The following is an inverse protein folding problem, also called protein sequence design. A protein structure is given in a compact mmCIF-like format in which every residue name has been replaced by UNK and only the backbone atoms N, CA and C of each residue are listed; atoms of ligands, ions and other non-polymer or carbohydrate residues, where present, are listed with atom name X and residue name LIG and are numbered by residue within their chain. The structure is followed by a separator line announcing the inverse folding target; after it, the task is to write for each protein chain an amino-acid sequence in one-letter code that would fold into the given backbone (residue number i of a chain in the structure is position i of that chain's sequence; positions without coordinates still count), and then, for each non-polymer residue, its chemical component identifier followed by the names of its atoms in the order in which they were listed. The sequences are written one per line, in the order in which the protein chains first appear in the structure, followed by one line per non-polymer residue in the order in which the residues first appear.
data_IF_118849481247
#
_entry.id   IF_118849481247
#
_cell.length_a   1.000
_cell.length_b   1.000
_cell.length_c   1.000
_cell.angle_alpha   90.00
_cell.angle_beta   90.00
_cell.angle_gamma   90.00
#
_symmetry.space_group_name_H-M   'P 1'
#
loop_
_entity.id
_entity.type
_entity.pdbx_description
1 polymer ?
#
# COMPACT_ATOMS: atom_id res chain seq x y z
N UNK A 1 -20.47 -33.39 -54.39
CA UNK A 1 -20.49 -32.18 -54.18
C UNK A 1 -19.64 -32.65 -52.36
N UNK A 2 -18.55 -32.45 -52.17
CA UNK A 2 -18.49 -32.26 -50.87
C UNK A 2 -18.52 -30.95 -50.01
N UNK A 3 -19.43 -31.26 -48.88
CA UNK A 3 -19.12 -29.92 -48.17
C UNK A 3 -18.41 -29.58 -46.90
N UNK A 4 -17.54 -28.83 -47.40
CA UNK A 4 -16.45 -29.04 -46.24
C UNK A 4 -16.96 -28.29 -45.16
N UNK A 5 -17.14 -28.63 -43.34
CA UNK A 5 -17.55 -27.93 -42.47
C UNK A 5 -16.03 -27.31 -42.04
N UNK A 6 -15.88 -25.93 -41.85
CA UNK A 6 -14.82 -25.29 -41.84
C UNK A 6 -15.42 -25.09 -39.94
N UNK A 7 -14.75 -26.02 -39.09
CA UNK A 7 -14.46 -25.40 -37.63
C UNK A 7 -13.79 -24.44 -37.37
N UNK A 8 -14.61 -23.32 -36.82
CA UNK A 8 -13.37 -22.54 -36.93
C UNK A 8 -13.35 -22.53 -35.24
N UNK A 9 -12.15 -22.45 -34.67
CA UNK A 9 -11.28 -22.92 -33.67
C UNK A 9 -11.07 -21.34 -32.80
N UNK A 10 -12.07 -20.87 -32.19
CA UNK A 10 -11.89 -19.64 -31.60
C UNK A 10 -10.93 -20.01 -30.12
N UNK A 11 -9.83 -19.52 -30.37
CA UNK A 11 -8.43 -19.03 -29.16
C UNK A 11 -9.10 -18.42 -28.57
N UNK A 12 -9.74 -18.38 -27.13
CA UNK A 12 -10.08 -17.68 -26.40
C UNK A 12 -8.39 -17.73 -25.57
N UNK A 13 -7.96 -16.40 -25.95
CA UNK A 13 -6.41 -15.96 -25.06
C UNK A 13 -7.30 -15.28 -23.57
N UNK A 14 -6.80 -16.52 -22.65
CA UNK A 14 -7.20 -16.16 -21.59
C UNK A 14 -6.15 -15.43 -20.98
N UNK A 15 -6.84 -13.99 -20.53
CA UNK A 15 -6.38 -13.15 -20.42
C UNK A 15 -5.64 -13.04 -18.53
N UNK A 16 -4.49 -13.45 -18.22
CA UNK A 16 -3.99 -13.84 -16.71
C UNK A 16 -4.16 -11.94 -16.29
N UNK A 17 -4.74 -11.51 -15.48
CA UNK A 17 -5.25 -10.56 -15.12
C UNK A 17 -3.61 -10.40 -13.86
N UNK A 18 -3.03 -9.60 -14.22
CA UNK A 18 -1.68 -9.89 -13.51
C UNK A 18 -2.07 -9.26 -12.45
N UNK A 19 -2.07 -9.39 -10.72
CA UNK A 19 -2.49 -8.76 -9.79
C UNK A 19 -1.23 -7.87 -9.30
N UNK A 20 -1.29 -6.90 -8.43
CA UNK A 20 -0.69 -6.39 -7.84
C UNK A 20 0.02 -7.35 -6.96
N UNK A 21 1.57 -6.67 -7.27
CA UNK A 21 2.62 -7.52 -6.12
C UNK A 21 2.85 -6.70 -4.80
N UNK A 22 1.99 -7.69 -3.93
CA UNK A 22 1.82 -7.78 -2.22
C UNK A 22 3.46 -8.68 -2.13
N UNK A 23 4.16 -8.17 -1.11
CA UNK A 23 4.85 -8.90 -0.04
C UNK A 23 5.03 -8.82 0.75
N UNK A 24 5.21 -10.33 1.64
CA UNK A 24 5.27 -10.47 3.36
C UNK A 24 6.15 -10.34 3.59
N UNK A 25 7.08 -9.50 4.83
CA UNK A 25 8.34 -9.68 5.43
C UNK A 25 8.12 -9.81 6.75
N UNK A 26 8.47 -10.47 7.26
CA UNK A 26 8.41 -10.81 8.92
C UNK A 26 9.80 -10.12 9.81
N UNK A 27 9.89 -9.29 11.08
CA UNK A 27 10.79 -8.83 11.56
C UNK A 27 10.97 -9.31 13.19
N UNK A 28 11.97 -9.86 13.47
CA UNK A 28 12.22 -10.66 15.30
C UNK A 28 13.15 -9.15 15.66
N UNK A 29 12.58 -8.45 17.04
CA UNK A 29 12.97 -7.55 17.88
C UNK A 29 13.96 -8.70 19.22
N UNK A 30 14.57 -9.11 18.79
CA UNK A 30 15.45 -10.48 19.66
C UNK A 30 15.65 -9.96 21.03
N UNK A 31 15.93 -8.45 21.42
CA UNK A 31 16.00 -7.50 22.63
C UNK A 31 14.73 -7.37 23.09
N UNK A 32 13.62 -7.71 22.63
CA UNK A 32 12.25 -7.76 23.23
C UNK A 32 11.28 -9.03 22.98
N UNK A 33 12.17 -9.89 21.95
CA UNK A 33 11.65 -11.25 22.15
C UNK A 33 9.86 -10.45 20.73
N UNK A 34 9.61 -10.09 20.21
CA UNK A 34 8.34 -10.00 19.60
C UNK A 34 8.87 -9.76 18.43
N UNK A 35 7.43 -10.41 17.69
CA UNK A 35 7.52 -10.17 16.33
C UNK A 35 6.03 -9.32 15.35
N UNK A 36 6.81 -8.92 14.03
CA UNK A 36 5.89 -8.05 13.53
C UNK A 36 5.95 -8.69 12.50
N UNK A 37 4.51 -8.19 11.20
CA UNK A 37 3.68 -8.78 10.23
C UNK A 37 4.51 -7.49 9.26
N UNK A 38 4.74 -7.52 8.24
CA UNK A 38 4.54 -6.55 7.19
C UNK A 38 4.09 -7.31 5.52
N UNK A 39 2.89 -6.56 4.97
CA UNK A 39 2.41 -6.86 3.95
C UNK A 39 2.63 -5.27 3.35
N UNK A 40 3.36 -5.20 2.01
CA UNK A 40 3.44 -4.29 1.26
C UNK A 40 3.10 -4.35 -0.18
N UNK A 41 2.77 -3.00 -0.84
CA UNK A 41 2.85 -3.21 -2.30
C UNK A 41 3.14 -1.58 -2.63
N UNK A 42 3.78 -1.40 -3.32
CA UNK A 42 4.38 -0.31 -4.28
C UNK A 42 3.22 0.68 -5.22
N UNK A 43 3.20 1.59 -5.53
CA UNK A 43 2.20 2.42 -6.24
C UNK A 43 2.23 2.11 -7.94
N UNK A 44 1.07 1.91 -8.66
CA UNK A 44 1.83 1.44 -10.09
C UNK A 44 2.34 2.51 -10.76
N UNK A 45 2.31 3.89 -10.32
CA UNK A 45 2.79 5.26 -10.90
C UNK A 45 3.84 5.18 -10.05
N UNK A 46 4.63 6.13 -10.41
CA UNK A 46 6.23 7.15 -10.12
C UNK A 46 5.37 8.54 -9.92
N UNK A 47 5.65 9.61 -9.73
CA UNK A 47 5.82 10.96 -9.75
C UNK A 47 7.14 11.22 -9.93
N UNK A 48 7.31 12.57 -10.70
CA UNK A 48 8.64 13.07 -10.68
C UNK A 48 8.64 14.27 -9.32
N UNK A 49 9.91 14.40 -8.63
CA UNK A 49 10.07 15.31 -7.35
C UNK A 49 11.43 15.97 -8.39
N UNK A 50 11.28 17.58 -8.39
CA UNK A 50 12.23 18.19 -8.60
C UNK A 50 13.62 18.33 -7.40
N UNK A 51 14.60 19.38 -7.76
CA UNK A 51 15.30 18.95 -6.78
C UNK A 51 15.23 19.63 -5.08
N UNK A 52 15.28 19.09 -4.43
CA UNK A 52 16.53 18.10 -4.00
C UNK A 52 16.30 16.86 -4.22
N UNK A 53 15.14 16.02 -4.47
CA UNK A 53 14.72 15.16 -4.70
C UNK A 53 15.16 14.45 -5.47
N UNK A 54 15.15 15.04 -7.21
CA UNK A 54 15.49 14.61 -7.94
C UNK A 54 15.50 13.32 -8.84
N UNK A 55 14.50 13.73 -9.27
CA UNK A 55 13.65 12.28 -10.08
C UNK A 55 12.43 11.59 -9.71
N UNK A 56 12.24 10.38 -10.44
CA UNK A 56 11.03 9.21 -9.97
C UNK A 56 10.70 9.00 -8.30
N UNK A 57 9.86 9.20 -7.99
CA UNK A 57 8.89 8.60 -6.41
C UNK A 57 8.21 7.91 -6.53
N UNK A 58 8.20 6.74 -5.73
CA UNK A 58 6.81 5.98 -5.67
C UNK A 58 6.57 5.84 -3.92
N UNK A 59 5.31 5.65 -4.38
CA UNK A 59 4.73 5.63 -2.30
C UNK A 59 4.34 4.20 -2.56
N UNK A 60 4.75 3.62 -1.00
CA UNK A 60 4.73 2.65 -0.51
C UNK A 60 3.88 2.36 0.36
N UNK A 61 2.64 1.70 0.29
CA UNK A 61 1.50 0.89 1.37
C UNK A 61 2.03 0.05 2.20
N UNK A 62 2.25 0.35 3.65
CA UNK A 62 2.43 -1.08 4.46
C UNK A 62 1.58 -1.15 5.47
N UNK A 63 1.24 -1.99 5.63
CA UNK A 63 0.25 -2.90 6.63
C UNK A 63 0.94 -3.56 7.39
N UNK A 64 0.99 -3.34 8.88
CA UNK A 64 2.14 -4.34 9.98
C UNK A 64 0.91 -4.66 10.95
N UNK A 65 1.54 -5.72 11.48
CA UNK A 65 0.87 -6.28 12.71
C UNK A 65 1.60 -5.04 14.18
N UNK A 66 1.25 -4.84 15.04
CA UNK A 66 1.52 -4.63 16.27
C UNK A 66 2.84 -5.76 16.81
N UNK A 67 4.03 -4.76 17.01
CA UNK A 67 4.81 -5.61 17.95
C UNK A 67 4.43 -6.73 18.75
N UNK A 68 4.12 -8.05 19.02
CA UNK A 68 3.61 -9.18 19.58
C UNK A 68 4.65 -10.37 19.94
N UNK A 69 4.74 -10.59 20.98
CA UNK A 69 5.32 -11.54 21.70
C UNK A 69 4.56 -12.80 21.01
N UNK A 70 5.02 -14.14 20.60
CA UNK A 70 4.43 -14.93 19.78
C UNK A 70 4.40 -15.59 21.20
N UNK A 71 2.89 -16.46 20.74
CA UNK A 71 2.53 -17.80 21.58
C UNK A 71 3.34 -19.15 21.26
N UNK A 72 3.55 -19.77 22.41
CA UNK A 72 3.81 -21.10 21.64
C UNK A 72 3.28 -21.82 20.47
N UNK A 73 4.04 -22.25 19.51
CA UNK A 73 3.85 -22.64 18.30
C UNK A 73 3.15 -22.04 17.07
N UNK A 74 2.82 -20.45 17.75
CA UNK A 74 2.63 -19.09 16.62
C UNK A 74 3.45 -19.24 15.99
N UNK A 75 3.44 -18.63 14.64
CA UNK A 75 4.09 -18.21 13.62
C UNK A 75 3.77 -16.73 12.78
N UNK A 76 5.07 -15.78 12.72
CA UNK A 76 4.62 -14.22 12.41
C UNK A 76 3.58 -14.15 11.55
N UNK A 77 3.68 -15.29 10.54
CA UNK A 77 2.38 -15.02 9.40
C UNK A 77 0.66 -14.87 9.64
N UNK A 78 0.24 -15.49 10.93
CA UNK A 78 -0.69 -15.82 11.76
C UNK A 78 -0.99 -14.25 12.26
N UNK A 79 0.23 -13.22 12.48
CA UNK A 79 -0.37 -12.19 13.12
C UNK A 79 -1.22 -11.56 12.40
N UNK A 80 -2.02 -10.49 12.46
CA UNK A 80 -2.98 -9.66 12.34
C UNK A 80 -2.40 -8.27 11.97
N UNK A 81 -2.38 -7.94 10.64
CA UNK A 81 -2.62 -6.40 10.16
C UNK A 81 -3.39 -5.35 10.77
N UNK A 82 -2.86 -4.15 11.97
CA UNK A 82 -3.79 -3.89 12.64
C UNK A 82 -3.12 -1.92 12.62
N UNK A 83 -1.88 -1.96 11.87
CA UNK A 83 -1.51 -0.54 11.44
C UNK A 83 -1.16 -0.53 9.97
N UNK A 84 -1.34 0.93 9.44
CA UNK A 84 -1.34 1.15 7.97
C UNK A 84 -0.51 2.17 7.56
N UNK A 85 0.40 2.28 7.18
CA UNK A 85 1.43 3.65 6.87
C UNK A 85 1.73 3.60 5.44
N UNK A 86 2.13 5.14 4.90
CA UNK A 86 2.77 5.57 3.75
C UNK A 86 4.44 5.59 3.96
N UNK A 87 4.61 5.02 3.09
CA UNK A 87 6.67 5.43 3.11
C UNK A 87 7.19 6.01 1.41
N UNK A 88 7.24 7.34 1.17
CA UNK A 88 7.66 7.97 0.32
C UNK A 88 9.16 7.22 0.01
N UNK A 89 9.71 6.93 -1.16
CA UNK A 89 10.91 6.48 -1.56
C UNK A 89 11.85 7.30 -1.46
N UNK A 90 11.12 9.01 -1.79
CA UNK A 90 11.98 10.14 -2.02
C UNK A 90 10.95 11.31 -1.79
N UNK A 91 11.36 12.22 -1.27
CA UNK A 91 10.55 13.47 -0.76
C UNK A 91 10.39 13.42 0.83
N UNK A 92 9.37 14.41 1.09
CA UNK A 92 9.26 14.67 2.53
C UNK A 92 7.94 14.92 2.63
N UNK A 93 6.83 14.26 3.33
CA UNK A 93 5.46 14.36 3.57
C UNK A 93 5.34 15.67 4.24
N UNK A 94 4.65 16.69 3.60
CA UNK A 94 4.28 17.72 4.16
C UNK A 94 2.95 17.75 5.28
N UNK A 95 3.53 16.93 6.65
CA UNK A 95 2.25 17.32 7.51
C UNK A 95 2.57 18.62 8.52
N UNK A 96 1.54 19.63 8.00
CA UNK A 96 1.92 20.90 8.50
C UNK A 96 1.36 20.87 10.37
N UNK A 97 1.70 21.48 11.12
CA UNK A 97 1.48 21.51 12.94
C UNK A 97 0.25 21.95 13.06
N UNK A 98 -0.50 22.85 11.77
CA UNK A 98 -1.95 23.86 12.14
C UNK A 98 -2.92 22.97 11.38
N UNK A 99 -2.65 22.76 10.13
CA UNK A 99 -3.94 21.90 9.68
C UNK A 99 -3.63 20.43 10.08
N UNK A 100 -2.83 19.96 10.67
CA UNK A 100 -2.70 18.40 10.97
C UNK A 100 -2.06 17.60 9.40
N UNK A 101 -1.96 16.25 9.54
CA UNK A 101 -1.27 15.71 8.71
C UNK A 101 -3.08 14.53 8.27
N UNK A 102 -2.68 14.65 6.99
CA UNK A 102 -3.82 14.17 5.84
C UNK A 102 -3.52 13.53 4.55
N UNK A 103 -4.77 12.50 4.09
CA UNK A 103 -4.02 12.17 3.01
C UNK A 103 -5.77 12.02 2.44
N UNK A 104 -5.87 12.12 0.83
CA UNK A 104 -7.09 12.25 0.71
C UNK A 104 -7.08 10.70 -0.24
N UNK A 105 -7.95 10.13 0.24
CA UNK A 105 -8.40 8.40 -0.90
C UNK A 105 -9.60 8.52 -1.14
N UNK A 106 -9.46 7.96 -2.73
CA UNK A 106 -10.50 7.51 -3.55
C UNK A 106 -10.30 5.50 -3.72
N UNK A 107 -11.18 4.93 -3.45
CA UNK A 107 -11.14 3.91 -3.59
C UNK A 107 -12.11 3.17 -4.88
N UNK A 108 -11.58 2.45 -5.47
CA UNK A 108 -12.64 2.15 -6.71
C UNK A 108 -13.08 3.66 -7.58
N UNK A 109 -14.28 3.28 -8.11
CA UNK A 109 -15.07 4.61 -8.66
C UNK A 109 -15.84 5.53 -6.84
N UNK A 110 -15.18 4.95 -6.43
CA UNK A 110 -15.94 5.85 -4.68
C UNK A 110 -16.22 6.93 -4.36
N UNK A 111 -16.55 7.73 -3.38
CA UNK A 111 -16.77 9.11 -3.44
C UNK A 111 -14.38 9.34 -2.43
N UNK A 112 -14.21 10.37 -2.36
CA UNK A 112 -13.18 11.38 -1.77
C UNK A 112 -13.07 11.35 -0.28
N UNK A 113 -12.46 10.22 0.36
CA UNK A 113 -12.39 10.66 1.55
C UNK A 113 -11.18 10.27 2.21
N UNK A 114 -11.02 11.43 3.35
CA UNK A 114 -10.20 12.13 4.29
C UNK A 114 -9.39 11.41 5.10
N UNK A 115 -8.19 10.66 5.39
CA UNK A 115 -7.86 10.16 6.71
C UNK A 115 -6.83 11.05 7.28
N UNK A 116 -6.68 11.49 8.74
CA UNK A 116 -5.81 11.57 9.55
C UNK A 116 -4.66 10.99 9.93
N UNK A 117 -3.66 11.32 9.66
CA UNK A 117 -2.28 10.78 9.82
C UNK A 117 -1.47 11.34 11.02
N UNK A 118 -0.39 10.95 11.23
CA UNK A 118 0.57 11.09 12.37
C UNK A 118 2.02 11.27 11.68
N UNK A 119 2.62 11.61 11.85
CA UNK A 119 4.56 11.59 11.78
C UNK A 119 4.98 10.46 12.44
N UNK A 120 6.21 10.27 12.25
CA UNK A 120 7.21 9.31 12.65
C UNK A 120 7.40 9.55 14.13
N UNK A 121 7.48 8.76 15.06
CA UNK A 121 7.93 9.46 15.96
C UNK A 121 9.31 9.37 15.99
N UNK A 122 10.23 8.87 16.04
CA UNK A 122 11.52 9.28 15.34
C UNK A 122 11.68 10.34 14.36
N UNK A 123 10.54 11.13 14.47
CA UNK A 123 10.96 12.28 13.35
C UNK A 123 11.37 12.29 11.83
N UNK A 124 11.43 11.09 11.60
CA UNK A 124 11.12 10.74 10.07
C UNK A 124 10.18 11.14 8.78
N UNK A 125 10.53 12.04 8.08
CA UNK A 125 9.38 12.38 6.99
C UNK A 125 8.69 12.19 6.17
N UNK A 126 9.83 11.39 5.77
CA UNK A 126 9.48 9.70 4.71
C UNK A 126 8.41 9.35 5.12
N UNK A 127 7.79 9.04 6.28
CA UNK A 127 6.48 8.21 6.38
C UNK A 127 6.09 8.85 7.67
N UNK A 128 4.15 8.74 7.30
CA UNK A 128 3.45 9.16 7.98
C UNK A 128 2.20 7.78 8.36
N UNK A 129 1.90 7.60 9.19
CA UNK A 129 0.91 6.71 10.08
C UNK A 129 -1.14 7.11 9.72
N UNK A 130 -1.75 5.95 9.47
CA UNK A 130 -3.15 6.29 9.68
C UNK A 130 -3.60 6.09 11.15
N UNK A 131 -3.73 7.45 11.48
CA UNK A 131 -4.58 7.04 13.02
C UNK A 131 -5.57 6.34 13.10
N UNK A 132 -6.83 6.30 11.96
CA UNK A 132 -7.73 4.94 11.85
C UNK A 132 -7.41 4.11 11.00
N UNK A 133 -6.28 3.06 11.37
CA UNK A 133 -6.02 1.97 10.27
C UNK A 133 -6.83 1.00 10.56
N UNK A 134 -7.74 0.55 10.88
CA UNK A 134 -8.56 -0.42 10.74
C UNK A 134 -9.10 -0.33 9.73
N UNK A 135 -10.06 1.10 10.21
CA UNK A 135 -11.27 1.03 9.02
C UNK A 135 -10.47 1.34 7.41
N UNK A 136 -8.95 2.32 7.01
CA UNK A 136 -8.41 1.67 6.29
C UNK A 136 -7.83 0.76 5.36
N UNK A 137 -8.10 -0.44 6.64
CA UNK A 137 -7.38 -1.65 6.19
C UNK A 137 -8.25 -1.99 5.94
N UNK A 138 -9.45 -2.38 6.30
CA UNK A 138 -10.88 -3.03 5.85
C UNK A 138 -11.55 -2.40 4.29
N UNK A 139 -10.83 -1.35 3.91
CA UNK A 139 -11.55 -0.17 2.87
C UNK A 139 -10.32 -1.20 1.60
N UNK A 140 -9.27 -1.29 1.68
CA UNK A 140 -7.93 -2.17 1.31
C UNK A 140 -8.19 -2.98 1.02
N UNK A 141 -8.56 -4.32 1.91
CA UNK A 141 -9.06 -5.45 1.77
C UNK A 141 -10.64 -5.84 0.83
N UNK A 142 -11.08 -4.98 0.38
CA UNK A 142 -12.13 -4.52 0.20
C UNK A 142 -12.60 -4.07 -1.32
N UNK A 143 -11.99 -3.44 -1.60
CA UNK A 143 -11.82 -2.65 -3.31
C UNK A 143 -10.68 -3.47 -4.10
N UNK A 144 -10.78 -3.10 -5.36
CA UNK A 144 -9.65 -3.01 -6.27
C UNK A 144 -8.81 -2.41 -6.56
N UNK A 145 -8.88 -1.14 -6.73
CA UNK A 145 -8.39 0.28 -7.33
C UNK A 145 -8.06 1.00 -5.87
N UNK A 146 -7.51 1.91 -5.75
CA UNK A 146 -6.95 2.91 -4.27
C UNK A 146 -6.24 4.23 -5.33
N UNK A 147 -6.74 5.40 -4.98
CA UNK A 147 -5.54 6.32 -5.36
C UNK A 147 -5.36 7.30 -4.39
N UNK A 148 -4.41 7.84 -3.43
CA UNK A 148 -3.81 8.21 -2.33
C UNK A 148 -3.43 9.42 -2.93
N UNK A 149 -3.86 10.88 -2.34
CA UNK A 149 -3.21 12.08 -2.57
C UNK A 149 -2.60 12.50 -1.48
N UNK A 150 -1.68 12.74 -1.30
CA UNK A 150 -0.64 13.18 -0.29
C UNK A 150 0.21 14.42 -0.68
N UNK A 151 0.55 15.39 0.61
CA UNK A 151 1.35 16.27 0.54
C UNK A 151 2.16 16.44 0.55
N UNK A 152 3.56 16.95 -0.02
CA UNK A 152 4.91 17.32 -0.13
C UNK A 152 5.77 18.42 -0.42
N UNK A 153 6.79 18.44 0.66
CA UNK A 153 7.27 19.53 0.75
C UNK A 153 8.36 20.20 -0.34
N UNK A 154 7.66 21.43 -1.13
CA UNK A 154 7.94 22.00 -1.76
C UNK A 154 6.96 21.43 -3.35
N UNK A 155 6.77 20.38 -3.31
CA UNK A 155 6.77 19.38 -4.37
C UNK A 155 4.59 19.89 -4.42
N UNK A 156 3.88 19.70 -3.35
CA UNK A 156 2.61 20.24 -3.21
C UNK A 156 1.91 18.70 -3.24
N UNK A 157 0.53 18.61 -3.84
CA UNK A 157 -0.24 17.26 -3.45
C UNK A 157 0.11 16.55 -4.87
N UNK A 158 0.14 15.26 -4.56
CA UNK A 158 0.69 14.88 -5.57
C UNK A 158 0.23 13.65 -5.61
N UNK A 159 -0.62 12.61 -6.68
CA UNK A 159 -1.39 11.37 -6.42
C UNK A 159 -0.67 9.87 -7.07
N UNK A 160 -0.75 8.98 -6.25
CA UNK A 160 -0.29 7.37 -6.33
C UNK A 160 -1.46 6.59 -6.21
N UNK A 161 -1.65 5.46 -7.77
CA UNK A 161 -2.16 4.76 -7.80
C UNK A 161 -1.86 3.45 -8.04
N UNK A 162 -2.73 2.49 -6.89
CA UNK A 162 -2.47 1.06 -6.81
C UNK A 162 -3.59 0.63 -6.82
N UNK A 163 -3.20 -0.57 -7.82
CA UNK A 163 -3.76 -1.99 -7.55
C UNK A 163 -3.98 -2.77 -6.00
N UNK A 164 -5.08 -3.32 -5.64
CA UNK A 164 -5.40 -3.64 -4.11
C UNK A 164 -5.59 -5.02 -4.47
N UNK A 165 -5.78 -5.73 -5.51
CA UNK A 165 -5.86 -7.02 -5.98
C UNK A 165 -4.08 -8.37 -5.31
N UNK A 166 -4.94 -9.45 -4.87
CA UNK A 166 -3.77 -10.01 -3.94
C UNK A 166 -3.04 -9.59 -3.23
N UNK A 167 -3.99 -9.19 -2.49
CA UNK A 167 -3.40 -8.86 -0.85
C UNK A 167 -3.54 -10.28 -0.39
N UNK A 168 -4.62 -11.32 -0.18
CA UNK A 168 -4.91 -12.34 0.02
C UNK A 168 -3.41 -13.44 -0.29
N UNK A 169 -2.70 -13.07 -1.04
CA UNK A 169 -1.69 -14.15 -1.90
C UNK A 169 -0.39 -13.14 -1.95
N UNK A 170 0.31 -12.77 -0.66
CA UNK A 170 1.76 -11.78 -0.92
C UNK A 170 2.74 -12.73 -1.08
N UNK A 171 3.55 -12.43 -1.98
CA UNK A 171 4.84 -12.86 -2.44
C UNK A 171 5.59 -13.27 -0.95
N UNK A 172 6.62 -14.03 -0.77
CA UNK A 172 7.23 -13.83 -0.30
C UNK A 172 8.63 -13.21 0.43
#
# INVERSE_FOLDING_TARGET
MKRAIIATLCLMAASTSQSADWHATYKTDEMRGTSTKFLQTVSDNSVEFDFPYSGGSNLTLVLRSKKTALKKDQKPESLPVTEALLVISKGQFSCNSYDGCSVSVKFDDGKIQKYSMSGAEDSSSDVIFFDKSSSFIKNVKSHKKMIIEASFFQEGDKQFKFDLTGIEQPKA
#
